data_IF_678660649732
#
_entry.id   IF_678660649732
#
_cell.length_a   1.000
_cell.length_b   1.000
_cell.length_c   1.000
_cell.angle_alpha   90.00
_cell.angle_beta   90.00
_cell.angle_gamma   90.00
#
_symmetry.space_group_name_H-M   'P 1'
#
loop_
_entity.id
_entity.type
_entity.pdbx_description
1 polymer ?
#
# COMPACT_ATOMS: atom_id res chain seq x y z
N UNK A 1 -11.64 -32.82 -54.58
CA UNK A 1 -10.27 -32.62 -53.16
C UNK A 1 -10.19 -31.24 -52.97
N UNK A 2 -11.42 -30.20 -53.03
CA UNK A 2 -11.12 -29.20 -53.31
C UNK A 2 -11.81 -28.87 -51.73
N UNK A 3 -11.68 -28.84 -51.00
CA UNK A 3 -12.90 -28.40 -49.58
C UNK A 3 -11.17 -28.50 -48.42
N UNK A 4 -10.14 -29.25 -48.75
CA UNK A 4 -9.05 -29.10 -47.44
C UNK A 4 -8.85 -27.58 -46.98
N UNK A 5 -8.57 -26.64 -47.90
CA UNK A 5 -8.41 -24.95 -47.53
C UNK A 5 -9.41 -24.53 -46.82
N UNK A 6 -10.69 -24.86 -46.68
CA UNK A 6 -11.65 -24.85 -46.23
C UNK A 6 -11.75 -25.19 -44.64
N UNK A 7 -11.33 -26.24 -44.60
CA UNK A 7 -11.24 -26.63 -43.04
C UNK A 7 -9.80 -26.53 -42.08
N UNK A 8 -8.54 -26.29 -42.81
CA UNK A 8 -7.66 -25.70 -42.48
C UNK A 8 -7.34 -24.10 -41.63
N UNK A 9 -8.81 -23.30 -42.75
CA UNK A 9 -8.88 -22.03 -41.94
C UNK A 9 -9.78 -22.18 -40.82
N UNK A 10 -11.02 -22.84 -40.85
CA UNK A 10 -11.75 -23.29 -39.01
C UNK A 10 -10.95 -23.43 -38.14
N UNK A 11 -9.99 -24.49 -37.98
CA UNK A 11 -8.99 -24.77 -37.05
C UNK A 11 -8.25 -23.50 -36.42
N UNK A 12 -7.80 -22.32 -37.35
CA UNK A 12 -6.90 -21.54 -36.97
C UNK A 12 -7.38 -20.27 -36.43
N UNK A 13 -8.85 -20.55 -36.15
CA UNK A 13 -9.60 -19.02 -35.72
C UNK A 13 -10.26 -19.85 -34.33
N UNK A 14 -9.81 -20.92 -33.76
CA UNK A 14 -10.57 -21.54 -32.21
C UNK A 14 -9.10 -21.81 -31.72
N UNK A 15 -8.35 -21.19 -31.93
CA UNK A 15 -6.55 -20.96 -31.52
C UNK A 15 -6.55 -19.60 -30.55
N UNK A 16 -7.68 -18.58 -30.91
CA UNK A 16 -7.60 -17.32 -30.36
C UNK A 16 -7.91 -17.19 -29.21
N UNK A 17 -7.97 -17.85 -27.62
CA UNK A 17 -8.30 -17.83 -26.52
C UNK A 17 -7.50 -17.06 -25.89
N UNK A 18 -8.32 -16.11 -25.92
CA UNK A 18 -7.72 -14.52 -25.06
C UNK A 18 -7.74 -14.82 -23.77
N UNK A 19 -5.97 -15.20 -23.32
CA UNK A 19 -5.41 -14.80 -22.17
C UNK A 19 -5.90 -13.64 -21.86
N UNK A 20 -6.88 -13.61 -20.80
CA UNK A 20 -7.27 -11.97 -19.73
C UNK A 20 -6.04 -11.56 -19.48
N UNK A 21 -4.92 -10.51 -20.16
CA UNK A 21 -4.03 -10.31 -19.10
C UNK A 21 -4.48 -9.85 -17.73
N UNK A 22 -3.88 -10.42 -16.49
CA UNK A 22 -3.90 -9.76 -15.19
C UNK A 22 -3.89 -8.07 -15.12
N UNK A 23 -5.40 -8.17 -14.62
CA UNK A 23 -4.99 -6.18 -14.09
C UNK A 23 -4.39 -6.02 -13.28
N UNK A 24 -4.14 -4.88 -12.88
CA UNK A 24 -3.28 -3.98 -11.95
C UNK A 24 -3.79 -4.53 -10.60
N UNK A 25 -5.61 -4.44 -10.34
CA UNK A 25 -6.34 -5.32 -9.47
C UNK A 25 -5.65 -6.82 -8.86
N UNK A 26 -5.82 -7.38 -9.98
CA UNK A 26 -5.64 -8.77 -9.70
C UNK A 26 -4.32 -9.43 -9.29
N UNK A 27 -3.18 -8.17 -9.27
CA UNK A 27 -1.77 -8.80 -8.36
C UNK A 27 -2.03 -8.07 -7.15
N UNK A 28 -3.03 -7.78 -6.54
CA UNK A 28 -2.94 -7.17 -5.41
C UNK A 28 -3.44 -8.40 -4.22
N UNK A 29 -2.50 -8.66 -3.29
CA UNK A 29 -3.03 -10.11 -1.94
C UNK A 29 -4.93 -10.01 -2.04
N UNK A 30 -5.73 -10.84 -1.87
CA UNK A 30 -6.63 -10.88 -1.05
C UNK A 30 -6.72 -9.42 -0.02
N UNK A 31 -8.13 -9.41 -0.07
CA UNK A 31 -8.67 -8.54 1.54
C UNK A 31 -8.69 -10.10 2.26
N UNK A 32 -8.47 -9.82 3.44
CA UNK A 32 -8.33 -10.90 4.47
C UNK A 32 -8.02 -10.49 6.05
N UNK A 33 -8.56 -10.98 6.63
CA UNK A 33 -8.43 -10.93 8.79
C UNK A 33 -7.73 -11.56 9.10
N UNK A 34 -7.68 -12.18 8.72
CA UNK A 34 -6.81 -13.99 9.38
C UNK A 34 -5.42 -13.79 10.29
N UNK A 35 -4.50 -12.96 9.79
CA UNK A 35 -3.50 -12.47 10.34
C UNK A 35 -2.36 -12.96 9.12
N UNK A 36 -2.81 -13.12 7.91
CA UNK A 36 -2.02 -13.37 6.47
C UNK A 36 -0.20 -12.47 6.92
N UNK A 37 -0.11 -11.27 7.11
CA UNK A 37 0.72 -10.39 6.93
C UNK A 37 1.15 -9.96 5.79
N UNK A 38 -0.27 -9.75 5.16
CA UNK A 38 -0.17 -9.11 3.30
C UNK A 38 -0.62 -7.57 3.63
N UNK A 39 -0.43 -7.00 2.60
CA UNK A 39 -0.90 -5.74 2.65
C UNK A 39 -0.46 -5.45 0.71
N UNK A 40 -1.43 -4.28 0.17
CA UNK A 40 -0.83 -3.94 -1.21
C UNK A 40 -2.21 -3.02 -1.19
N UNK A 41 -1.74 -2.07 -2.34
CA UNK A 41 -2.66 -1.25 -3.13
C UNK A 41 -2.56 -0.60 -4.60
N UNK A 42 -2.89 0.18 -5.20
CA UNK A 42 -2.52 0.74 -6.14
C UNK A 42 -1.99 2.19 -6.17
N UNK A 43 -1.47 2.63 -6.58
CA UNK A 43 -0.41 3.64 -6.25
C UNK A 43 -0.12 4.21 -7.82
N UNK A 44 -1.06 5.58 -8.03
CA UNK A 44 -1.41 5.67 -9.28
C UNK A 44 -1.42 4.76 -11.11
N UNK A 45 -2.47 3.70 -10.38
CA UNK A 45 -3.40 2.89 -10.79
C UNK A 45 -2.35 1.93 -11.06
N UNK A 46 -1.28 1.71 -10.34
CA UNK A 46 -0.17 0.56 -10.56
C UNK A 46 -0.10 -0.15 -9.21
N UNK A 47 -0.19 -1.85 -9.21
CA UNK A 47 0.16 -2.60 -8.37
C UNK A 47 1.28 -2.41 -7.50
N UNK A 48 1.30 -2.11 -5.99
CA UNK A 48 2.18 -2.29 -5.06
C UNK A 48 1.82 -2.78 -4.18
N UNK A 49 2.55 -4.29 -4.00
CA UNK A 49 2.35 -5.08 -3.37
C UNK A 49 3.47 -4.81 -1.94
N UNK A 50 3.32 -5.36 -0.89
CA UNK A 50 4.71 -5.46 0.29
C UNK A 50 4.85 -6.61 0.27
N UNK A 51 6.29 -6.60 0.00
CA UNK A 51 7.31 -7.89 0.53
C UNK A 51 7.92 -7.33 1.08
N UNK A 52 8.10 -6.78 2.10
CA UNK A 52 9.24 -6.53 2.98
C UNK A 52 10.54 -6.09 1.93
N UNK A 53 11.66 -5.67 2.71
CA UNK A 53 12.92 -5.01 2.44
C UNK A 53 14.16 -5.85 2.79
N UNK A 54 15.03 -6.06 1.81
CA UNK A 54 16.53 -6.71 2.28
C UNK A 54 16.95 -5.74 3.45
N UNK A 55 18.21 -6.77 4.30
CA UNK A 55 18.80 -6.10 5.37
C UNK A 55 19.99 -5.32 4.50
N UNK A 56 20.10 -4.22 5.19
CA UNK A 56 21.49 -3.44 4.35
C UNK A 56 22.31 -2.93 5.57
N UNK A 57 22.47 -3.06 6.77
CA UNK A 57 23.89 -2.78 7.52
C UNK A 57 24.53 -3.92 8.23
N UNK A 58 25.59 -3.58 8.75
CA UNK A 58 26.53 -4.14 9.96
C UNK A 58 26.14 -4.87 11.05
N UNK A 59 25.09 -4.60 11.35
CA UNK A 59 24.62 -5.21 12.52
C UNK A 59 23.16 -6.23 13.19
N UNK A 60 23.13 -6.87 12.06
CA UNK A 60 21.75 -7.56 11.94
C UNK A 60 21.50 -8.61 10.17
N UNK A 61 21.19 -9.99 10.58
CA UNK A 61 20.41 -10.20 9.64
C UNK A 61 18.85 -10.68 8.83
N UNK A 62 17.97 -9.42 9.56
CA UNK A 62 16.90 -9.45 9.73
C UNK A 62 16.33 -8.52 8.65
N UNK A 63 15.88 -9.09 7.28
CA UNK A 63 14.91 -8.81 6.48
C UNK A 63 13.90 -7.87 6.75
N UNK A 64 13.48 -6.07 6.85
CA UNK A 64 12.05 -6.24 7.32
C UNK A 64 11.36 -6.69 6.54
N UNK A 65 9.59 -7.22 7.64
CA UNK A 65 8.83 -7.72 6.82
C UNK A 65 7.88 -7.09 5.98
N UNK A 66 6.99 -7.53 5.18
CA UNK A 66 6.53 -6.59 4.92
C UNK A 66 5.50 -5.75 5.42
N UNK A 67 4.86 -6.28 6.08
CA UNK A 67 4.01 -5.13 7.27
C UNK A 67 4.50 -5.47 8.60
N UNK A 68 5.15 -3.97 9.12
CA UNK A 68 5.39 -3.76 10.43
C UNK A 68 4.08 -2.94 11.11
N UNK A 69 4.32 -2.39 12.55
CA UNK A 69 3.90 -1.03 13.09
C UNK A 69 3.22 -1.65 14.55
N UNK A 70 2.24 -1.32 15.04
CA UNK A 70 1.72 -1.61 16.21
C UNK A 70 0.72 -0.89 17.11
N UNK A 71 0.41 -1.13 18.05
CA UNK A 71 -0.27 0.41 18.73
C UNK A 71 1.00 0.84 20.14
N UNK A 72 1.30 1.91 19.79
CA UNK A 72 2.16 2.70 21.13
C UNK A 72 1.68 3.97 21.67
N UNK A 73 2.17 4.63 22.69
CA UNK A 73 1.52 4.99 23.74
C UNK A 73 0.13 5.72 23.81
N UNK A 74 -0.42 4.75 24.18
CA UNK A 74 -1.99 4.31 24.75
C UNK A 74 -3.03 4.60 23.59
N UNK A 75 -2.59 5.28 22.79
CA UNK A 75 -3.60 5.82 21.20
C UNK A 75 -3.24 5.34 20.19
N UNK A 76 -1.79 5.48 19.78
CA UNK A 76 -1.42 5.54 18.66
C UNK A 76 -1.48 4.12 17.99
N UNK A 77 -1.91 4.03 16.04
CA UNK A 77 -1.84 2.73 15.75
C UNK A 77 -1.08 3.84 14.26
N UNK A 78 0.46 2.79 14.05
CA UNK A 78 1.11 2.66 13.36
C UNK A 78 1.50 1.46 12.13
N UNK A 79 0.84 1.48 10.79
CA UNK A 79 0.81 0.68 9.84
C UNK A 79 1.81 1.17 9.11
N UNK A 80 3.06 -0.15 8.97
CA UNK A 80 3.74 0.65 7.46
C UNK A 80 3.82 -0.67 6.68
N UNK A 81 3.90 -0.53 5.46
CA UNK A 81 3.99 -1.58 4.23
C UNK A 81 5.37 -1.00 3.89
N UNK A 82 6.20 -2.24 3.51
CA UNK A 82 7.50 -2.20 2.83
C UNK A 82 7.44 -3.02 1.42
N UNK A 83 8.23 -2.59 0.49
CA UNK A 83 8.41 -3.44 -0.54
C UNK A 83 9.12 -2.39 -1.51
N UNK A 84 9.44 -3.16 -2.86
CA UNK A 84 9.95 -2.66 -3.94
C UNK A 84 9.33 -2.11 -5.07
N UNK A 85 9.36 -1.16 -5.78
CA UNK A 85 9.29 -0.86 -6.80
C UNK A 85 9.55 -0.01 -7.64
N UNK A 86 9.90 -0.49 -9.05
CA UNK A 86 10.63 0.14 -10.20
C UNK A 86 12.16 0.48 -9.78
N UNK A 87 12.65 -0.52 -8.84
CA UNK A 87 13.97 -1.05 -8.29
C UNK A 87 14.08 0.06 -7.27
N UNK A 88 13.14 0.35 -6.11
CA UNK A 88 13.18 1.50 -5.30
C UNK A 88 12.66 0.99 -3.97
N UNK A 89 13.76 0.79 -2.82
CA UNK A 89 12.73 0.37 -1.70
C UNK A 89 11.72 1.60 -1.53
N UNK A 90 10.30 0.98 -1.03
CA UNK A 90 9.19 1.82 -0.76
C UNK A 90 8.91 1.51 0.32
N UNK A 91 8.10 2.66 1.04
CA UNK A 91 7.60 2.30 2.68
C UNK A 91 5.85 3.57 2.15
N UNK A 92 5.04 3.06 2.70
CA UNK A 92 4.25 3.63 3.34
C UNK A 92 3.28 3.67 4.36
N UNK A 93 3.12 4.06 5.15
CA UNK A 93 2.80 4.25 6.58
C UNK A 93 1.85 5.23 6.68
N UNK A 94 0.57 4.76 8.02
CA UNK A 94 -0.45 4.92 7.83
C UNK A 94 -0.42 5.30 9.60
N UNK A 95 -1.00 6.44 10.10
CA UNK A 95 -0.33 6.83 11.40
C UNK A 95 -2.42 7.28 11.99
N UNK A 96 -2.45 7.13 12.83
CA UNK A 96 -3.87 7.04 13.55
C UNK A 96 -3.98 6.96 14.65
N UNK A 97 -4.55 8.43 15.36
CA UNK A 97 -4.73 8.55 17.01
C UNK A 97 -5.74 7.78 17.49
N UNK A 98 -6.62 6.77 16.74
CA UNK A 98 -7.51 6.26 17.57
C UNK A 98 -7.79 4.69 16.86
N UNK A 99 -7.93 3.62 18.34
CA UNK A 99 -8.00 2.52 17.88
C UNK A 99 -9.44 2.15 17.83
N UNK A 100 -9.83 2.46 16.70
CA UNK A 100 -11.34 2.51 16.43
C UNK A 100 -11.89 1.58 15.55
N UNK A 101 -12.23 0.62 15.15
CA UNK A 101 -13.09 -0.08 14.19
C UNK A 101 -14.02 1.10 13.36
N UNK A 102 -14.14 0.94 12.31
CA UNK A 102 -14.64 2.10 11.40
C UNK A 102 -13.58 3.09 10.72
N UNK A 103 -14.20 3.90 10.20
CA UNK A 103 -13.63 5.19 9.54
C UNK A 103 -12.87 5.86 10.16
N UNK A 104 -12.07 6.32 9.74
CA UNK A 104 -10.95 7.58 9.88
C UNK A 104 -10.55 8.12 8.58
N UNK A 105 -10.45 9.61 8.91
CA UNK A 105 -9.91 10.31 8.11
C UNK A 105 -8.68 10.70 8.21
N UNK A 106 -7.52 11.08 6.91
CA UNK A 106 -6.96 11.31 7.12
C UNK A 106 -6.67 13.05 6.33
N UNK A 107 -7.22 13.88 6.60
CA UNK A 107 -7.69 15.02 6.03
C UNK A 107 -6.85 16.12 6.55
N UNK A 108 -5.93 16.10 7.53
CA UNK A 108 -5.39 17.09 8.46
C UNK A 108 -3.91 17.63 8.43
N UNK A 109 -3.60 18.75 8.32
CA UNK A 109 -1.80 19.45 7.88
C UNK A 109 -1.20 18.91 8.99
N UNK A 110 -0.24 18.00 9.38
CA UNK A 110 0.54 17.74 10.47
C UNK A 110 1.96 17.33 10.08
N UNK A 111 2.93 17.76 10.69
CA UNK A 111 4.16 16.91 11.01
C UNK A 111 4.32 15.85 10.94
N UNK A 112 4.82 14.89 9.86
CA UNK A 112 4.86 13.66 9.65
C UNK A 112 5.89 12.83 10.22
N UNK A 113 5.45 11.58 10.56
CA UNK A 113 6.95 11.26 11.56
C UNK A 113 7.86 10.69 10.86
N UNK A 114 9.36 10.66 11.38
CA UNK A 114 9.60 10.86 12.46
C UNK A 114 9.71 12.29 12.49
N UNK A 115 9.46 13.60 11.66
CA UNK A 115 9.84 14.73 12.21
C UNK A 115 9.28 15.53 12.70
N UNK A 116 7.56 14.81 12.99
CA UNK A 116 6.78 14.95 14.47
C UNK A 116 6.96 14.46 15.44
N UNK A 117 6.63 15.14 16.94
CA UNK A 117 6.61 14.18 17.98
C UNK A 117 5.23 13.28 17.77
N UNK A 118 5.23 11.85 18.01
CA UNK A 118 4.17 11.09 18.13
C UNK A 118 2.83 11.53 19.14
N UNK A 119 3.15 12.29 19.95
CA UNK A 119 2.17 13.06 20.90
C UNK A 119 1.52 14.09 20.02
N UNK A 120 1.67 14.76 18.37
CA UNK A 120 1.16 15.63 18.28
C UNK A 120 1.05 15.79 17.04
N UNK A 121 1.05 14.71 16.35
CA UNK A 121 1.10 13.87 15.53
C UNK A 121 -0.59 13.72 14.92
N UNK A 122 -1.22 14.12 14.10
CA UNK A 122 -2.38 14.04 13.77
C UNK A 122 -2.16 12.70 12.58
N UNK A 123 -4.04 12.13 12.38
CA UNK A 123 -4.04 11.14 11.47
C UNK A 123 -3.75 11.62 9.62
N UNK A 124 -2.82 10.59 9.89
CA UNK A 124 -2.23 11.05 7.92
C UNK A 124 -1.23 9.76 7.48
N UNK A 125 -1.22 9.76 6.52
CA UNK A 125 -0.57 8.67 5.43
C UNK A 125 0.91 9.26 4.90
N UNK A 126 1.77 8.51 5.01
CA UNK A 126 3.15 8.80 4.11
C UNK A 126 3.46 7.99 3.30
N UNK A 127 3.86 8.59 1.87
CA UNK A 127 4.49 7.63 0.98
C UNK A 127 6.13 8.03 0.93
N UNK A 128 6.74 7.19 0.73
CA UNK A 128 8.28 7.35 0.67
C UNK A 128 8.93 6.77 -0.12
N UNK A 129 10.06 6.94 -1.18
CA UNK A 129 10.63 6.08 -2.31
C UNK A 129 12.13 6.74 -2.34
N UNK A 130 12.89 5.59 -2.26
CA UNK A 130 14.26 6.02 -1.75
C UNK A 130 15.61 6.50 -2.64
N UNK A 131 14.60 6.64 -3.74
CA UNK A 131 15.66 7.68 -4.99
C UNK A 131 16.64 8.73 -5.17
N UNK A 132 17.20 9.31 -5.14
CA UNK A 132 17.53 10.36 -5.41
C UNK A 132 17.43 11.86 -5.37
N UNK A 133 16.73 11.20 -3.56
CA UNK A 133 16.82 12.84 -2.90
C UNK A 133 15.58 12.07 -1.77
N UNK A 134 14.76 11.08 -1.66
CA UNK A 134 13.91 10.96 -0.77
C UNK A 134 12.67 11.25 -0.66
N UNK A 135 12.44 11.36 -1.63
CA UNK A 135 10.88 12.23 -2.11
C UNK A 135 9.95 11.33 -0.88
N UNK A 136 9.10 12.15 -0.01
CA UNK A 136 7.93 11.63 0.20
C UNK A 136 6.96 12.06 -0.06
N UNK A 137 5.63 12.07 0.47
CA UNK A 137 4.66 12.10 -0.07
C UNK A 137 3.87 12.35 1.23
N UNK A 138 2.76 13.41 1.68
CA UNK A 138 1.73 12.98 3.08
C UNK A 138 0.43 13.94 2.51
N UNK A 139 -0.34 12.97 2.91
CA UNK A 139 -1.65 13.68 3.07
C UNK A 139 -1.78 15.07 4.03
N UNK A 140 -2.63 15.76 3.96
CA UNK A 140 -2.50 16.88 3.89
C UNK A 140 -4.41 17.60 4.11
N UNK A 141 -4.45 18.88 4.68
CA UNK A 141 -5.95 19.27 5.20
C UNK A 141 -6.62 19.09 3.26
N UNK A 142 -5.92 19.69 2.12
CA UNK A 142 -6.22 19.72 0.69
C UNK A 142 -5.95 17.89 -0.42
N UNK A 143 -5.32 17.15 0.14
CA UNK A 143 -4.88 15.57 -0.37
C UNK A 143 -5.35 14.72 1.04
N UNK A 144 -6.40 14.60 0.78
CA UNK A 144 -6.95 13.78 1.99
C UNK A 144 -7.36 12.11 1.41
N UNK A 145 -7.68 11.80 2.52
CA UNK A 145 -8.20 9.90 2.18
C UNK A 145 -8.90 9.67 3.88
N UNK A 146 -8.77 8.11 3.66
CA UNK A 146 -9.20 7.63 4.70
C UNK A 146 -8.71 6.36 4.69
N UNK A 147 -8.77 5.94 6.01
CA UNK A 147 -8.68 4.07 6.01
C UNK A 147 -9.84 3.60 6.97
N UNK A 148 -10.25 2.31 6.34
CA UNK A 148 -11.35 1.92 7.26
C UNK A 148 -10.72 0.68 8.13
N UNK A 149 -10.49 0.79 9.26
CA UNK A 149 -10.28 -0.38 10.59
C UNK A 149 -11.35 -1.72 10.33
N UNK A 150 -11.29 -2.47 9.76
CA UNK A 150 -12.42 -3.65 9.63
C UNK A 150 -11.71 -4.37 10.87
N UNK A 151 -10.99 -4.82 11.50
CA UNK A 151 -10.45 -5.38 12.64
C UNK A 151 -9.20 -4.72 13.49
N UNK A 152 -8.96 -4.71 14.69
CA UNK A 152 -8.23 -3.79 15.44
C UNK A 152 -8.08 -4.13 16.75
N UNK A 153 -8.05 -5.66 16.81
CA UNK A 153 -8.33 -6.34 18.17
C UNK A 153 -6.76 -6.85 18.33
N UNK A 154 -6.17 -7.01 19.47
CA UNK A 154 -4.81 -7.37 19.75
C UNK A 154 -4.69 -9.02 19.33
N UNK A 155 -3.28 -9.60 18.80
CA UNK A 155 -2.62 -9.39 17.78
C UNK A 155 -3.32 -8.68 16.10
N UNK A 156 -4.31 -9.03 15.55
CA UNK A 156 -4.86 -8.74 14.70
C UNK A 156 -4.61 -7.19 14.29
N UNK A 157 -4.50 -6.62 12.71
CA UNK A 157 -5.48 -5.22 12.78
C UNK A 157 -5.57 -5.58 10.80
N UNK A 158 -6.42 -5.29 10.61
CA UNK A 158 -6.70 -5.39 9.11
C UNK A 158 -7.74 -4.01 8.61
N UNK A 159 -7.57 -4.12 7.02
CA UNK A 159 -8.50 -2.72 7.01
C UNK A 159 -8.47 -2.57 5.70
N UNK A 160 -8.83 -1.70 5.12
CA UNK A 160 -8.79 -0.39 3.58
C UNK A 160 -8.37 0.63 3.99
N UNK A 161 -7.87 1.04 2.37
CA UNK A 161 -6.67 2.77 2.61
C UNK A 161 -7.35 3.37 1.19
N UNK A 162 -7.46 4.70 1.04
CA UNK A 162 -7.62 5.35 -0.04
C UNK A 162 -6.61 6.52 0.31
N UNK A 163 -6.45 7.33 -0.26
CA UNK A 163 -6.07 8.36 -0.01
C UNK A 163 -5.10 9.45 -1.46
N UNK A 164 -5.31 10.93 -1.50
CA UNK A 164 -3.94 11.28 -2.57
C UNK A 164 -3.24 11.81 -1.49
N UNK A 165 -2.18 12.09 -1.86
CA UNK A 165 -0.57 12.50 -0.91
C UNK A 165 0.16 13.40 -2.04
N UNK A 166 0.54 14.72 -1.29
CA UNK A 166 1.00 15.75 -2.33
C UNK A 166 2.76 15.45 -1.91
N UNK A 167 3.56 15.45 -2.67
CA UNK A 167 5.38 15.83 -1.84
C UNK A 167 5.41 16.89 -1.17
N UNK A 168 6.80 16.72 -0.42
CA UNK A 168 7.41 17.79 0.51
C UNK A 168 8.18 18.72 0.11
N UNK A 169 8.47 18.52 -1.43
CA UNK A 169 9.31 19.58 -1.98
C UNK A 169 8.63 20.38 -2.75
N UNK A 170 7.37 19.78 -3.21
CA UNK A 170 6.81 20.21 -4.56
C UNK A 170 5.25 19.83 -4.39
N UNK A 171 4.64 21.01 -4.19
CA UNK A 171 3.45 20.78 -3.41
C UNK A 171 2.18 20.29 -4.98
N UNK A 172 2.51 20.89 -5.83
CA UNK A 172 1.99 20.53 -7.25
C UNK A 172 2.19 18.41 -7.46
N UNK A 173 3.07 17.83 -7.35
CA UNK A 173 3.12 16.62 -7.64
C UNK A 173 2.21 15.90 -6.29
N UNK A 174 1.72 14.79 -7.08
CA UNK A 174 0.59 14.30 -5.97
C UNK A 174 1.05 12.96 -6.57
N UNK A 175 0.40 12.13 -5.52
CA UNK A 175 0.54 10.17 -5.87
C UNK A 175 -1.09 10.37 -5.33
N UNK A 176 -1.99 9.14 -5.89
CA UNK A 176 -3.18 8.61 -5.68
C UNK A 176 -3.36 7.55 -5.11
N UNK A 177 -3.45 7.13 -4.53
CA UNK A 177 -3.45 5.51 -3.43
C UNK A 177 -5.06 4.83 -3.35
N UNK A 178 -5.22 3.96 -4.21
CA UNK A 178 -6.73 3.31 -4.05
C UNK A 178 -6.42 2.26 -3.71
N UNK A 179 -7.82 0.92 -3.55
CA UNK A 179 -7.53 -0.25 -3.02
C UNK A 179 -6.66 -0.42 -2.51
N UNK A 180 -6.11 0.28 -1.32
CA UNK A 180 -5.47 -0.21 -0.47
C UNK A 180 -6.14 -1.24 0.68
N UNK A 181 -4.98 -2.60 0.90
CA UNK A 181 -5.65 -3.37 1.87
C UNK A 181 -4.59 -3.83 2.89
N UNK A 182 -5.21 -4.30 4.19
CA UNK A 182 -3.41 -5.13 4.61
C UNK A 182 -4.53 -5.62 5.30
N UNK A 183 -3.76 -7.46 6.30
CA UNK A 183 -4.15 -7.96 6.98
C UNK A 183 -2.94 -8.37 7.50
N UNK A 184 -2.63 -7.90 9.06
CA UNK A 184 -1.50 -7.93 9.88
C UNK A 184 -1.78 -8.60 10.87
N UNK A 185 -0.75 -9.66 11.26
CA UNK A 185 -0.69 -10.13 12.69
C UNK A 185 1.10 -9.66 13.61
N UNK A 186 0.50 -8.96 14.70
CA UNK A 186 1.54 -8.15 15.60
C UNK A 186 2.40 -9.06 16.19
#
# INVERSE_FOLDING_TARGET
MKHLPLLLLALLLTASACKKEATELDKLPAATSTGQNTGGCLIDGQAFVATGLPSGGLLGPNAIPPLTGGFAFDSLYMLELYGQRNGENVTLTLFLRARTVGKQLLNQSTRYYPQGSPQYILNHAVFAADKGGGEVYVTDALHTGEIVLTLANKPFSAGTFEFTAASTFDRTKTITVTNGRFDRKQ
#
